data_IF_657400933678
#
_entry.id   IF_657400933678
#
_cell.length_a   1.000
_cell.length_b   1.000
_cell.length_c   1.000
_cell.angle_alpha   90.00
_cell.angle_beta   90.00
_cell.angle_gamma   90.00
#
_symmetry.space_group_name_H-M   'P 1'
#
loop_
_entity.id
_entity.type
_entity.pdbx_description
1 polymer ?
#
# COMPACT_ATOMS: atom_id res chain seq x y z
N UNK A 1 7.78 4.60 14.72
CA UNK A 1 9.34 5.18 14.14
C UNK A 1 9.93 4.67 14.00
N UNK A 2 9.77 4.65 12.24
CA UNK A 2 11.05 4.14 11.13
C UNK A 2 10.86 4.84 10.12
N UNK A 3 9.92 5.49 9.39
CA UNK A 3 9.22 6.05 8.63
C UNK A 3 9.19 4.72 7.18
N UNK A 4 8.96 3.75 7.73
CA UNK A 4 8.73 2.62 6.76
C UNK A 4 7.27 2.43 6.89
N UNK A 5 6.66 3.35 6.28
CA UNK A 5 5.15 3.58 5.69
C UNK A 5 5.04 4.49 4.89
N UNK A 6 3.95 4.34 3.98
CA UNK A 6 3.28 5.77 3.22
C UNK A 6 2.27 5.53 2.33
N UNK A 7 1.22 6.36 2.54
CA UNK A 7 0.07 6.77 1.89
C UNK A 7 0.19 7.52 0.64
N UNK A 8 -0.17 6.22 -0.79
CA UNK A 8 -0.32 6.94 -1.77
C UNK A 8 -0.97 7.31 -2.62
N UNK A 9 -1.03 8.28 -3.06
CA UNK A 9 -2.33 8.72 -3.97
C UNK A 9 -2.24 9.27 -5.04
N UNK A 10 -2.59 8.68 -6.35
CA UNK A 10 -2.00 9.06 -7.51
C UNK A 10 -3.05 9.78 -8.39
N UNK A 11 -2.95 10.79 -8.72
CA UNK A 11 -4.45 11.72 -9.58
C UNK A 11 -4.52 11.30 -11.09
N UNK A 12 -5.90 10.93 -11.26
CA UNK A 12 -6.27 10.26 -11.96
C UNK A 12 -6.44 8.63 -11.91
N UNK A 13 -6.46 8.12 -10.67
CA UNK A 13 -6.42 6.69 -10.51
C UNK A 13 -6.92 6.40 -9.50
N UNK A 14 -7.96 5.58 -9.41
CA UNK A 14 -9.03 4.87 -7.73
C UNK A 14 -7.70 4.39 -6.96
N UNK A 15 -7.94 4.73 -5.59
CA UNK A 15 -7.17 3.60 -4.32
C UNK A 15 -6.96 2.23 -5.18
N UNK A 16 -8.11 1.64 -5.56
CA UNK A 16 -8.44 -0.31 -6.21
C UNK A 16 -7.20 0.16 -7.20
N UNK A 17 -7.19 0.53 -8.00
CA UNK A 17 -5.66 0.85 -9.34
C UNK A 17 -4.66 1.04 -8.64
N UNK A 18 -4.32 1.84 -7.54
CA UNK A 18 -3.07 2.01 -6.87
C UNK A 18 -2.97 0.55 -5.80
N UNK A 19 -3.76 0.19 -5.11
CA UNK A 19 -3.68 -1.00 -4.12
C UNK A 19 -3.14 -2.53 -4.96
N UNK A 20 -4.12 -2.66 -6.22
CA UNK A 20 -3.23 -3.65 -6.80
C UNK A 20 -1.80 -3.63 -8.07
N UNK A 21 -1.62 -2.36 -8.05
CA UNK A 21 -0.03 -2.16 -8.27
C UNK A 21 0.88 -2.33 -6.84
N UNK A 22 0.51 -1.90 -5.50
CA UNK A 22 1.34 -1.81 -4.68
C UNK A 22 1.42 -3.35 -4.35
N UNK A 23 0.16 -4.03 -3.77
CA UNK A 23 0.35 -5.13 -3.88
C UNK A 23 0.94 -6.17 -4.33
N UNK A 24 0.90 -5.97 -5.70
CA UNK A 24 2.43 -6.78 -6.82
C UNK A 24 3.99 -6.60 -6.33
N UNK A 25 3.89 -5.14 -5.93
CA UNK A 25 5.28 -4.64 -6.11
C UNK A 25 5.88 -5.20 -4.76
N UNK A 26 5.00 -5.00 -3.37
CA UNK A 26 5.44 -4.86 -2.19
C UNK A 26 5.40 -6.44 -1.80
N UNK A 27 4.52 -7.88 -2.40
CA UNK A 27 4.28 -8.81 -2.49
C UNK A 27 4.13 -9.51 -0.65
N UNK A 28 5.27 -10.48 -0.54
CA UNK A 28 5.14 -10.54 0.84
C UNK A 28 6.16 -10.30 2.07
N UNK A 29 6.49 -9.06 1.71
CA UNK A 29 7.59 -8.26 1.88
C UNK A 29 7.09 -7.56 3.27
N UNK A 30 5.36 -6.92 3.11
CA UNK A 30 5.50 -5.58 4.25
C UNK A 30 3.67 -6.23 3.87
N UNK A 31 3.27 -4.54 4.23
CA UNK A 31 1.80 -4.22 4.07
C UNK A 31 1.24 -3.42 3.43
N UNK A 32 -0.06 -3.86 2.79
CA UNK A 32 -0.67 -3.03 1.41
C UNK A 32 -2.32 -3.16 1.70
N UNK A 33 -2.69 -1.86 2.57
CA UNK A 33 -4.11 -1.51 2.88
C UNK A 33 -4.62 -0.13 1.71
N UNK A 34 -5.83 -0.80 1.11
CA UNK A 34 -6.98 -0.26 0.07
C UNK A 34 -7.65 0.86 1.17
N UNK A 35 -7.92 2.24 1.32
CA UNK A 35 -8.45 2.63 1.73
C UNK A 35 -9.38 3.54 0.60
N UNK A 36 -10.69 4.35 0.60
CA UNK A 36 -11.60 4.92 0.09
C UNK A 36 -10.78 6.20 -0.89
N UNK A 37 -9.98 6.48 -0.19
CA UNK A 37 -9.17 7.72 -0.68
C UNK A 37 -7.65 7.91 -0.77
N UNK A 38 -6.98 6.19 -0.18
CA UNK A 38 -5.41 6.19 -0.82
C UNK A 38 -5.17 5.01 -0.18
N UNK A 39 -4.23 4.44 -0.72
CA UNK A 39 -3.69 3.24 -0.40
C UNK A 39 -2.44 3.17 0.62
N UNK A 40 -2.89 2.65 1.84
CA UNK A 40 -1.67 2.34 2.71
C UNK A 40 -0.51 1.61 2.05
N UNK A 41 0.71 1.77 2.34
CA UNK A 41 1.77 0.79 1.99
C UNK A 41 2.61 0.95 3.38
N UNK A 42 3.45 -0.24 3.68
CA UNK A 42 4.26 -0.31 4.52
C UNK A 42 5.47 -1.56 4.03
N UNK A 43 6.75 -1.53 4.85
CA UNK A 43 7.80 -2.56 4.79
C UNK A 43 8.27 -3.09 6.25
N UNK A 44 7.13 -3.32 6.87
CA UNK A 44 7.26 -4.03 8.38
C UNK A 44 7.00 -5.39 8.12
N UNK A 45 7.89 -6.01 7.88
CA UNK A 45 8.07 -7.71 8.38
C UNK A 45 7.37 -8.51 7.34
N UNK A 46 6.09 -9.02 7.64
CA UNK A 46 5.32 -9.94 6.73
C UNK A 46 4.15 -9.86 5.92
N UNK A 47 3.86 -9.96 4.91
CA UNK A 47 2.10 -10.05 4.38
C UNK A 47 1.69 -9.33 4.94
N UNK A 48 1.01 -8.27 5.07
CA UNK A 48 -0.46 -7.80 6.05
C UNK A 48 -1.18 -7.35 4.76
N UNK A 49 -2.64 -7.48 4.63
CA UNK A 49 -3.60 -6.73 3.77
C UNK A 49 -5.01 -5.98 4.64
N UNK A 50 -4.89 -4.91 4.26
CA UNK A 50 -6.31 -4.44 4.78
C UNK A 50 -7.16 -3.79 4.08
#
# INVERSE_FOLDING_TARGET
LYAAAADIKVSGKSASEVYKLCDRLVGSRGGVGKYSTFTHVDVRGNKARW
#
